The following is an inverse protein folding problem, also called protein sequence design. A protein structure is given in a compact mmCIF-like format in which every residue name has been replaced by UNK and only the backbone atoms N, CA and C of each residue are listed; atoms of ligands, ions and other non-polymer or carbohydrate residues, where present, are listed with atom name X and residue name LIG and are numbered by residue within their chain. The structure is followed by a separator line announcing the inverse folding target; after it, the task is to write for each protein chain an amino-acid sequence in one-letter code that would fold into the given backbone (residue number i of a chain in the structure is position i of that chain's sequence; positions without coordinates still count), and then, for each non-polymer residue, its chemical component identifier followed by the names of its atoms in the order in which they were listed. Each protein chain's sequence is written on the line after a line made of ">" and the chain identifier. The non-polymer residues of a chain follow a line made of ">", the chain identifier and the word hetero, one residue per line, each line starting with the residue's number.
data_IF_063469745444
#
_entry.id   IF_063469745444
#
_cell.length_a   1.000
_cell.length_b   1.000
_cell.length_c   1.000
_cell.angle_alpha   90.00
_cell.angle_beta   90.00
_cell.angle_gamma   90.00
#
_symmetry.space_group_name_H-M   'P 1'
#
loop_
_entity.id
_entity.type
_entity.pdbx_description
1 polymer ?
#
# COMPACT_ATOMS: atom_id res chain seq x y z
N UNK A 1 58.93 -74.31 10.19
CA UNK A 1 58.17 -74.06 9.15
C UNK A 1 59.27 -73.89 8.01
N UNK A 2 58.89 -74.51 6.39
CA UNK A 2 59.22 -73.82 5.81
C UNK A 2 57.87 -73.07 5.00
N UNK A 3 58.04 -71.88 4.91
CA UNK A 3 56.84 -70.74 4.43
C UNK A 3 57.62 -70.72 2.83
N UNK A 4 56.39 -71.29 2.12
CA UNK A 4 56.60 -71.14 0.65
C UNK A 4 56.94 -70.21 0.43
N UNK A 5 57.86 -69.67 -0.75
CA UNK A 5 58.19 -68.94 -1.77
C UNK A 5 57.11 -68.45 -2.19
N UNK A 6 55.86 -69.01 -2.76
CA UNK A 6 54.95 -68.42 -3.20
C UNK A 6 53.75 -67.53 -2.70
N UNK A 7 53.85 -68.03 -1.17
CA UNK A 7 52.94 -67.77 0.45
C UNK A 7 54.12 -66.27 0.42
N UNK A 8 55.45 -66.50 0.12
CA UNK A 8 55.97 -64.97 0.29
C UNK A 8 55.80 -63.83 -0.75
N UNK A 9 55.93 -64.19 -2.06
CA UNK A 9 55.47 -63.17 -2.98
C UNK A 9 54.16 -62.93 -2.86
N UNK A 10 52.87 -63.75 -2.38
CA UNK A 10 51.86 -63.16 -2.15
C UNK A 10 51.52 -62.30 -1.08
N UNK A 11 52.24 -62.51 -0.17
CA UNK A 11 52.17 -61.76 0.84
C UNK A 11 52.37 -60.28 0.81
N UNK A 12 53.67 -60.36 0.29
CA UNK A 12 54.45 -58.90 -0.68
C UNK A 12 53.59 -57.96 -1.61
N UNK A 13 52.87 -59.24 -2.66
CA UNK A 13 52.28 -58.18 -3.68
C UNK A 13 50.67 -57.70 -2.75
N UNK A 14 50.33 -58.39 -1.80
CA UNK A 14 49.42 -57.60 -1.33
C UNK A 14 49.58 -56.64 -0.38
N UNK A 15 50.50 -56.64 0.45
CA UNK A 15 51.15 -55.24 1.15
C UNK A 15 51.74 -54.43 -0.26
N UNK A 16 52.15 -54.66 -0.93
CA UNK A 16 52.55 -53.42 -1.90
C UNK A 16 51.29 -52.58 -2.46
N UNK A 17 50.29 -53.52 -2.71
CA UNK A 17 48.92 -53.31 -3.16
C UNK A 17 48.04 -52.18 -2.15
N UNK A 18 48.40 -52.89 -0.99
CA UNK A 18 47.47 -52.18 0.14
C UNK A 18 48.24 -50.41 0.33
N UNK A 19 49.72 -50.49 -0.06
CA UNK A 19 50.69 -49.61 0.14
C UNK A 19 50.41 -47.93 -1.02
N UNK A 20 50.52 -49.02 -2.17
CA UNK A 20 49.84 -48.02 -3.35
C UNK A 20 47.97 -47.67 -2.85
N UNK A 21 47.46 -48.26 -2.32
CA UNK A 21 46.23 -48.02 -2.65
C UNK A 21 46.04 -46.62 -1.09
N UNK A 22 46.69 -46.95 0.08
CA UNK A 22 46.87 -45.93 0.96
C UNK A 22 47.32 -44.51 0.64
N UNK A 23 48.21 -44.56 -0.57
CA UNK A 23 49.03 -43.41 -1.04
C UNK A 23 48.37 -42.89 -1.68
N UNK A 24 47.48 -43.74 -2.96
CA UNK A 24 46.45 -42.86 -3.70
C UNK A 24 45.28 -42.53 -2.54
N UNK A 25 44.49 -42.97 -1.89
CA UNK A 25 44.27 -42.45 -0.75
C UNK A 25 44.60 -40.62 -0.16
N UNK A 26 45.48 -41.26 0.36
CA UNK A 26 46.57 -39.57 0.89
C UNK A 26 46.57 -38.45 -0.50
N UNK A 27 46.79 -39.12 -2.10
CA UNK A 27 46.96 -38.05 -2.49
C UNK A 27 45.47 -37.89 -3.07
N UNK A 28 44.35 -38.21 -3.32
CA UNK A 28 42.85 -37.85 -3.21
C UNK A 28 42.48 -36.88 -2.10
N UNK A 29 43.36 -36.84 -0.80
CA UNK A 29 43.00 -35.73 0.32
C UNK A 29 44.07 -34.63 -0.15
N UNK A 30 44.72 -34.93 -0.91
CA UNK A 30 44.94 -33.49 -1.71
C UNK A 30 44.90 -32.54 -1.98
N UNK A 31 43.43 -32.18 -2.43
CA UNK A 31 42.66 -30.99 -1.93
C UNK A 31 42.21 -30.78 -0.71
N UNK A 32 42.66 -30.61 0.06
CA UNK A 32 42.34 -30.50 1.11
C UNK A 32 41.28 -31.11 2.15
N UNK A 33 39.79 -32.12 1.66
CA UNK A 33 39.34 -33.03 2.10
C UNK A 33 39.32 -34.73 2.39
N UNK A 34 39.37 -34.56 3.92
CA UNK A 34 39.41 -36.39 4.27
C UNK A 34 38.30 -36.68 3.73
N UNK A 35 37.08 -36.23 3.40
CA UNK A 35 35.98 -37.19 3.33
C UNK A 35 35.50 -37.36 1.65
N UNK A 36 35.28 -38.23 1.10
CA UNK A 36 35.43 -38.22 -0.92
C UNK A 36 34.32 -39.52 -0.22
N UNK A 37 34.16 -40.46 -0.05
CA UNK A 37 33.00 -40.99 -0.13
C UNK A 37 32.91 -41.83 1.93
N UNK A 38 30.95 -42.08 1.73
CA UNK A 38 30.61 -42.54 2.83
C UNK A 38 31.83 -43.85 3.67
N UNK A 39 32.30 -44.55 2.91
CA UNK A 39 33.46 -45.14 3.49
C UNK A 39 34.72 -44.77 4.13
N UNK A 40 34.94 -43.87 3.90
CA UNK A 40 36.07 -42.98 4.43
C UNK A 40 35.89 -42.76 5.94
N UNK A 41 35.04 -41.82 6.53
CA UNK A 41 34.61 -41.72 7.50
C UNK A 41 32.94 -41.52 7.76
N UNK A 42 32.10 -42.82 8.11
CA UNK A 42 30.80 -43.25 7.96
C UNK A 42 30.00 -41.99 8.94
N UNK A 43 30.99 -42.15 10.09
CA UNK A 43 30.45 -41.22 11.25
C UNK A 43 30.39 -39.49 10.66
N UNK A 44 31.44 -39.34 10.69
CA UNK A 44 31.56 -37.63 10.27
C UNK A 44 31.38 -37.73 8.59
N UNK A 45 31.06 -38.66 8.17
CA UNK A 45 30.78 -38.41 6.50
C UNK A 45 28.91 -37.97 6.31
N UNK A 46 28.66 -38.64 7.38
CA UNK A 46 26.89 -38.35 7.88
C UNK A 46 27.00 -37.24 8.78
N UNK A 47 27.54 -36.65 9.29
CA UNK A 47 27.81 -35.25 9.82
C UNK A 47 27.56 -33.76 8.87
N UNK A 48 29.28 -34.28 8.10
CA UNK A 48 29.29 -33.58 6.84
C UNK A 48 28.19 -33.46 5.81
N UNK A 49 27.26 -34.22 5.42
CA UNK A 49 26.19 -34.14 4.70
C UNK A 49 24.93 -33.60 5.33
N UNK A 50 24.66 -33.53 7.16
CA UNK A 50 23.96 -32.79 7.81
C UNK A 50 24.35 -31.29 7.56
N UNK A 51 25.38 -31.21 7.93
CA UNK A 51 25.85 -29.34 8.12
C UNK A 51 25.94 -28.99 7.05
N UNK A 52 26.09 -29.36 5.52
CA UNK A 52 26.10 -29.02 4.19
C UNK A 52 24.55 -29.04 4.11
N UNK A 53 23.53 -29.82 4.64
CA UNK A 53 22.49 -29.04 4.50
C UNK A 53 21.96 -28.32 5.18
N UNK A 54 22.62 -27.90 6.04
CA UNK A 54 22.07 -26.84 7.29
C UNK A 54 22.73 -25.34 6.61
N UNK A 55 23.63 -25.56 5.71
CA UNK A 55 24.41 -24.30 5.29
C UNK A 55 23.41 -24.41 4.02
N UNK A 56 23.00 -25.45 3.29
CA UNK A 56 22.04 -24.60 2.12
C UNK A 56 21.17 -23.96 2.48
N UNK A 57 20.45 -24.66 3.50
CA UNK A 57 19.23 -23.98 4.04
C UNK A 57 19.49 -22.58 4.58
N UNK A 58 20.55 -22.29 5.33
CA UNK A 58 21.03 -20.96 5.82
C UNK A 58 21.46 -19.89 5.14
N UNK A 59 22.01 -20.42 3.95
CA UNK A 59 21.94 -19.65 2.77
C UNK A 59 21.16 -18.97 2.14
N UNK A 60 19.49 -20.06 1.65
CA UNK A 60 18.65 -19.49 1.56
C UNK A 60 17.88 -18.54 2.29
N UNK A 61 17.46 -19.03 3.77
CA UNK A 61 17.25 -17.74 4.84
C UNK A 61 17.77 -16.61 4.48
N UNK A 62 18.81 -16.78 4.41
CA UNK A 62 19.98 -15.34 4.60
C UNK A 62 19.42 -14.28 3.09
N UNK A 63 19.39 -14.91 2.16
CA UNK A 63 18.87 -14.74 0.88
C UNK A 63 17.46 -14.26 1.12
N UNK A 64 16.91 -14.88 1.67
CA UNK A 64 15.11 -14.19 1.91
C UNK A 64 15.28 -13.39 2.60
N UNK A 65 16.12 -13.49 4.10
CA UNK A 65 16.17 -11.76 4.76
C UNK A 65 16.52 -11.24 4.08
N UNK A 66 17.50 -11.00 3.45
CA UNK A 66 18.36 -9.95 2.22
C UNK A 66 17.22 -9.56 1.44
N UNK A 67 16.52 -10.34 0.64
CA UNK A 67 15.42 -9.55 -0.02
C UNK A 67 14.68 -9.05 0.96
N UNK A 68 13.91 -9.64 1.76
CA UNK A 68 12.63 -8.66 2.94
C UNK A 68 13.84 -7.40 3.32
N UNK A 69 14.72 -7.27 4.16
CA UNK A 69 15.21 -5.74 3.87
C UNK A 69 15.59 -5.22 3.02
N UNK A 70 15.90 -5.58 1.93
CA UNK A 70 15.67 -4.61 0.63
C UNK A 70 13.95 -3.77 0.45
N UNK A 71 12.99 -4.99 0.49
CA UNK A 71 11.89 -4.49 0.05
C UNK A 71 11.51 -3.26 1.54
N UNK A 72 11.26 -3.72 2.73
CA UNK A 72 11.73 -3.06 3.51
C UNK A 72 12.06 -1.21 3.91
N UNK A 73 13.40 -1.14 3.17
CA UNK A 73 14.44 0.18 2.60
C UNK A 73 13.54 0.93 1.86
N UNK A 74 12.95 0.37 0.69
CA UNK A 74 12.81 0.75 -0.61
C UNK A 74 10.98 1.16 0.51
N UNK A 75 10.59 0.75 0.82
CA UNK A 75 9.33 1.04 1.71
C UNK A 75 9.25 2.53 2.43
N UNK A 76 10.05 2.19 3.16
CA UNK A 76 10.77 3.26 4.24
C UNK A 76 11.00 4.32 3.29
N UNK A 77 11.93 4.59 2.37
CA UNK A 77 12.52 5.87 1.77
C UNK A 77 11.14 6.22 1.16
N UNK A 78 9.93 5.32 0.64
CA UNK A 78 9.07 5.96 0.21
C UNK A 78 7.95 6.53 1.38
N UNK A 79 8.28 5.92 2.58
CA UNK A 79 7.58 6.73 3.48
C UNK A 79 7.68 8.24 3.98
N UNK A 80 9.32 8.09 4.14
CA UNK A 80 10.03 9.32 4.82
C UNK A 80 9.57 10.42 3.46
N UNK A 81 9.40 10.18 2.53
CA UNK A 81 9.12 11.21 1.34
C UNK A 81 7.43 11.84 1.67
N UNK A 82 6.71 10.34 1.75
CA UNK A 82 5.01 11.16 2.06
C UNK A 82 5.12 11.90 3.56
N UNK A 83 5.65 11.82 4.26
CA UNK A 83 5.61 12.36 5.36
C UNK A 83 6.94 13.80 5.71
N UNK A 84 7.44 14.27 4.42
CA UNK A 84 7.78 15.28 3.89
C UNK A 84 6.62 15.69 3.77
N UNK A 85 5.63 15.44 2.60
CA UNK A 85 4.66 15.95 1.79
C UNK A 85 3.69 16.17 2.65
N UNK A 86 3.26 15.48 3.58
CA UNK A 86 2.13 15.72 4.49
C UNK A 86 2.23 16.66 5.22
N UNK A 87 3.75 16.74 5.90
CA UNK A 87 4.32 17.84 6.76
C UNK A 87 3.75 19.34 5.69
N UNK A 88 4.31 18.89 4.51
CA UNK A 88 3.97 20.87 3.66
C UNK A 88 2.49 20.59 3.51
N UNK A 89 1.78 19.86 3.22
CA UNK A 89 0.43 20.05 2.84
C UNK A 89 -0.36 20.38 4.30
N UNK A 90 0.64 20.37 5.72
CA UNK A 90 0.08 20.47 6.81
C UNK A 90 0.01 22.28 6.93
N UNK A 91 1.53 22.48 6.58
CA UNK A 91 1.53 23.86 6.78
C UNK A 91 0.64 24.44 5.43
N UNK A 92 0.67 24.29 4.31
CA UNK A 92 -0.29 24.88 3.58
C UNK A 92 -1.15 25.18 4.01
N UNK A 93 -2.01 24.04 4.84
CA UNK A 93 -3.59 23.98 5.44
C UNK A 93 -3.76 24.82 6.45
N UNK A 94 -2.98 25.28 7.51
CA UNK A 94 -2.30 26.06 8.25
C UNK A 94 -2.18 27.64 7.98
N UNK A 95 -1.38 27.41 6.90
CA UNK A 95 -1.84 28.78 5.85
C UNK A 95 -3.05 29.26 4.98
N UNK A 96 -3.70 28.16 4.91
CA UNK A 96 -5.07 28.75 4.29
C UNK A 96 -5.66 28.91 5.21
N UNK A 97 -6.13 28.62 6.50
CA UNK A 97 -6.89 28.61 7.90
C UNK A 97 -6.41 30.25 8.05
N UNK A 98 -5.88 31.03 7.71
CA UNK A 98 -5.34 32.26 8.38
C UNK A 98 -6.22 33.47 7.80
N UNK A 99 -6.72 33.37 8.77
CA UNK A 99 -8.27 35.05 7.81
C UNK A 99 -8.09 36.00 7.43
N UNK A 100 -6.68 36.30 7.33
CA UNK A 100 -6.08 37.39 6.71
C UNK A 100 -6.01 37.03 5.11
N UNK A 101 -6.09 35.81 4.31
CA UNK A 101 -6.15 35.38 3.21
C UNK A 101 -7.14 35.53 2.41
N UNK A 102 -7.24 36.46 0.90
CA UNK A 102 -8.27 36.07 0.00
C UNK A 102 -8.67 34.66 -0.30
N UNK A 103 -10.16 34.44 -0.60
CA UNK A 103 -10.61 33.40 -1.59
C UNK A 103 -9.45 33.28 -2.58
N UNK A 104 -9.72 34.59 -3.78
CA UNK A 104 -8.16 33.98 -4.43
C UNK A 104 -6.78 33.52 -4.27
N UNK A 105 -6.65 33.62 -2.86
CA UNK A 105 -4.84 32.75 -2.10
C UNK A 105 -5.37 31.73 -1.71
N UNK A 106 -6.43 31.53 -0.88
CA UNK A 106 -6.89 29.80 -0.51
C UNK A 106 -6.90 29.23 -1.63
N UNK A 107 -7.43 29.73 -3.24
CA UNK A 107 -7.74 28.98 -3.74
C UNK A 107 -6.42 28.63 -5.25
N UNK A 108 -5.47 29.46 -4.80
CA UNK A 108 -3.83 29.75 -5.21
C UNK A 108 -3.64 28.03 -4.28
N UNK A 109 -3.30 28.61 -3.16
CA UNK A 109 -3.17 27.38 -2.26
C UNK A 109 -3.54 25.91 -2.71
N UNK A 110 -4.77 26.11 -2.75
CA UNK A 110 -5.67 24.71 -2.92
C UNK A 110 -5.29 24.13 -4.18
N UNK A 111 -4.95 24.70 -5.17
CA UNK A 111 -4.61 24.44 -6.99
C UNK A 111 -3.12 23.47 -6.62
N UNK A 112 -2.15 24.38 -5.68
CA UNK A 112 -1.02 23.77 -5.46
C UNK A 112 -1.14 22.38 -3.99
N UNK A 113 -2.01 22.46 -3.18
CA UNK A 113 -2.19 21.23 -2.51
C UNK A 113 -2.49 20.00 -3.04
N UNK A 114 -3.32 20.09 -3.81
CA UNK A 114 -3.91 18.96 -5.17
C UNK A 114 -2.98 18.93 -5.56
N UNK A 115 -1.75 19.24 -6.35
CA UNK A 115 -0.69 18.74 -6.61
C UNK A 115 0.28 17.80 -5.92
N UNK A 116 0.65 18.24 -4.70
CA UNK A 116 0.85 17.23 -3.36
C UNK A 116 0.60 16.44 -3.08
N UNK A 117 -1.17 15.83 -3.15
CA UNK A 117 -2.08 15.11 -3.08
C UNK A 117 -1.85 14.19 -4.25
N UNK A 118 -1.74 14.51 -5.52
CA UNK A 118 -1.34 13.71 -6.70
C UNK A 118 -0.01 13.11 -6.58
N UNK A 119 0.82 14.13 -6.11
CA UNK A 119 2.59 13.12 -5.59
C UNK A 119 2.32 12.15 -4.70
N UNK A 120 1.56 12.39 -3.82
CA UNK A 120 1.50 11.68 -2.34
C UNK A 120 0.91 10.24 -3.04
N UNK A 121 -0.36 10.29 -4.33
CA UNK A 121 -0.87 9.26 -4.64
C UNK A 121 0.13 8.29 -5.47
N UNK A 122 1.18 9.58 -6.24
CA UNK A 122 2.33 8.63 -6.87
C UNK A 122 3.71 7.82 -6.15
N UNK A 123 3.94 8.49 -4.82
CA UNK A 123 4.65 7.52 -3.95
C UNK A 123 3.78 6.38 -3.56
N UNK A 124 2.41 6.44 -3.25
CA UNK A 124 1.88 5.38 -2.96
C UNK A 124 1.83 4.26 -4.23
N UNK A 125 2.31 4.81 -5.04
CA UNK A 125 2.12 3.75 -6.36
C UNK A 125 3.98 3.02 -6.75
N UNK A 126 4.54 3.76 -5.40
CA UNK A 126 5.91 2.96 -5.71
C UNK A 126 5.85 1.51 -5.81
N UNK A 127 6.95 1.30 -6.96
CA UNK A 127 7.48 -0.29 -7.39
C UNK A 127 8.91 -0.42 -7.28
N UNK A 128 9.04 -1.74 -6.68
CA UNK A 128 10.11 -2.46 -6.50
C UNK A 128 9.97 -3.57 -7.97
N UNK A 129 11.08 -3.06 -8.94
CA UNK A 129 11.19 -3.73 -10.26
C UNK A 129 9.78 -3.89 -10.92
N UNK A 130 9.11 -4.91 -11.17
CA UNK A 130 7.22 -5.11 -11.22
C UNK A 130 7.09 -4.90 -10.11
N UNK A 131 7.22 -4.82 -9.28
CA UNK A 131 5.79 -5.19 -8.08
C UNK A 131 6.00 -3.98 -7.28
N UNK A 132 4.43 -3.51 -6.82
CA UNK A 132 3.90 -2.60 -5.75
C UNK A 132 4.21 -2.67 -4.54
N UNK A 133 4.61 -1.96 -3.81
CA UNK A 133 5.32 -1.81 -2.87
C UNK A 133 4.30 -1.90 -1.32
N UNK A 134 2.90 -1.33 -1.91
CA UNK A 134 1.99 -1.26 -1.07
C UNK A 134 0.14 -1.86 -1.69
N UNK A 135 0.45 -2.81 -2.30
CA UNK A 135 -0.48 -3.59 -2.56
C UNK A 135 -1.10 -4.45 -2.14
N UNK A 136 -0.15 -5.08 -0.93
CA UNK A 136 -0.68 -6.24 -0.19
C UNK A 136 -0.25 -7.29 -1.22
N UNK A 137 -0.69 -8.14 -1.47
CA UNK A 137 -0.32 -9.77 -2.09
C UNK A 137 -0.67 -9.18 -3.69
N UNK A 138 -1.73 -7.95 -3.58
CA UNK A 138 -2.09 -8.00 -5.26
C UNK A 138 -0.80 -7.16 -6.05
N UNK A 139 0.35 -7.92 -5.61
CA UNK A 139 1.52 -6.33 -6.05
C UNK A 139 1.84 -6.11 -7.92
N UNK A 140 1.30 -6.63 -8.46
CA UNK A 140 1.03 -6.56 -9.90
C UNK A 140 0.07 -5.51 -10.31
N UNK A 141 -0.81 -5.15 -9.33
CA UNK A 141 -1.85 -4.01 -9.90
C UNK A 141 -1.80 -2.82 -9.06
N UNK A 142 -1.81 -1.49 -9.82
CA UNK A 142 -1.68 -0.48 -9.63
C UNK A 142 -2.16 -0.37 -8.08
N UNK A 143 -1.89 -0.10 -6.81
CA UNK A 143 -2.95 -0.09 -5.53
C UNK A 143 -3.69 1.17 -5.66
N UNK A 144 -3.10 2.86 -5.57
CA UNK A 144 -3.92 3.64 -5.88
C UNK A 144 -4.72 4.23 -7.18
N UNK A 145 -5.30 4.10 -7.65
CA UNK A 145 -6.28 5.09 -8.73
C UNK A 145 -6.70 6.14 -8.64
N UNK A 146 -6.25 6.89 -9.01
CA UNK A 146 -6.75 8.74 -8.57
C UNK A 146 -7.92 8.51 -9.93
N UNK A 147 -9.19 8.79 -9.93
CA UNK A 147 -10.17 8.96 -10.40
C UNK A 147 -10.72 10.56 -10.83
N UNK A 148 -11.33 11.39 -11.80
CA UNK A 148 -11.53 12.49 -11.85
C UNK A 148 -13.24 12.30 -12.60
N UNK A 149 -14.07 12.89 -11.81
CA UNK A 149 -15.98 13.16 -12.27
C UNK A 149 -16.47 14.33 -11.87
N UNK A 150 -16.84 14.40 -13.27
CA UNK A 150 -17.47 15.54 -13.16
C UNK A 150 -19.17 15.45 -12.07
N UNK A 151 -19.13 16.34 -11.16
CA UNK A 151 -20.61 16.02 -10.28
C UNK A 151 -21.22 17.30 -10.15
N UNK A 152 -22.83 17.24 -9.88
CA UNK A 152 -23.19 18.88 -9.42
C UNK A 152 -22.53 19.27 -8.02
N UNK A 153 -22.44 20.52 -7.96
CA UNK A 153 -21.71 21.15 -6.94
C UNK A 153 -22.85 20.99 -5.62
N UNK A 154 -22.64 20.65 -4.69
CA UNK A 154 -23.71 20.34 -2.99
C UNK A 154 -22.99 18.91 -3.30
N UNK A 155 -23.48 17.88 -4.15
CA UNK A 155 -23.36 16.30 -4.40
C UNK A 155 -21.95 15.83 -4.06
N UNK A 156 -20.54 16.82 -4.07
CA UNK A 156 -19.33 16.12 -4.11
C UNK A 156 -18.62 15.92 -2.63
N UNK A 157 -18.26 15.03 -2.55
CA UNK A 157 -17.90 14.42 -1.64
C UNK A 157 -16.66 14.80 -0.35
N UNK A 158 -16.07 15.70 -1.65
CA UNK A 158 -14.96 16.76 -1.51
C UNK A 158 -14.71 17.89 -1.55
N UNK A 159 -15.97 18.33 -1.96
CA UNK A 159 -16.16 20.26 -2.54
C UNK A 159 -17.54 20.34 -2.17
N UNK A 160 -18.07 20.79 -0.59
CA UNK A 160 -19.46 21.50 -0.76
C UNK A 160 -19.53 22.84 -0.76
N UNK A 161 -20.36 23.40 -1.49
CA UNK A 161 -20.49 24.89 -1.08
C UNK A 161 -21.02 25.12 -0.03
N UNK A 162 -20.18 26.24 1.03
CA UNK A 162 -20.91 26.41 2.83
C UNK A 162 -22.13 26.81 2.63
N UNK A 163 -22.94 27.12 1.87
CA UNK A 163 -23.97 27.31 2.40
C UNK A 163 -25.07 26.41 1.69
N UNK A 164 -24.48 25.68 0.43
CA UNK A 164 -25.52 24.10 0.79
C UNK A 164 -25.12 22.65 1.01
N UNK A 165 -23.96 23.01 1.84
CA UNK A 165 -23.83 21.67 2.42
C UNK A 165 -24.18 21.93 4.38
N UNK A 166 -24.59 23.19 4.15
CA UNK A 166 -25.17 23.82 5.60
C UNK A 166 -26.84 23.36 5.82
N UNK A 167 -27.55 22.74 4.63
CA UNK A 167 -28.70 22.66 4.81
C UNK A 167 -29.02 20.82 4.55
N UNK A 168 -27.96 20.34 5.30
CA UNK A 168 -27.52 18.75 4.80
C UNK A 168 -28.04 18.53 5.72
N UNK A 169 -29.59 17.93 6.07
CA UNK A 169 -30.02 17.19 7.13
C UNK A 169 -30.64 15.89 6.41
N UNK A 170 -30.06 14.41 7.16
CA UNK A 170 -30.62 13.07 7.07
C UNK A 170 -32.12 12.91 6.66
N UNK A 171 -33.10 13.61 6.13
CA UNK A 171 -34.22 13.30 6.58
C UNK A 171 -34.84 11.91 5.80
N UNK A 172 -33.93 11.26 4.79
CA UNK A 172 -33.79 9.90 4.07
C UNK A 172 -33.45 9.25 4.67
N UNK A 173 -32.93 9.17 5.66
CA UNK A 173 -32.18 8.04 6.74
C UNK A 173 -31.00 7.56 5.84
N UNK A 174 -30.65 7.85 4.90
CA UNK A 174 -29.77 7.38 4.04
C UNK A 174 -28.13 7.73 4.40
N UNK A 175 -27.99 9.47 4.78
CA UNK A 175 -26.97 9.87 5.32
C UNK A 175 -25.83 10.20 4.03
N UNK A 176 -26.22 9.93 3.07
CA UNK A 176 -25.10 10.81 2.07
C UNK A 176 -25.47 11.13 0.79
N UNK A 177 -26.70 12.36 0.60
CA UNK A 177 -27.21 13.10 -0.23
C UNK A 177 -26.84 13.96 0.25
N UNK A 178 -26.27 15.45 -0.02
CA UNK A 178 -26.55 16.75 0.05
C UNK A 178 -28.49 16.93 -0.89
N UNK A 179 -28.99 17.75 0.38
CA UNK A 179 -29.69 18.35 0.39
C UNK A 179 -30.47 19.37 -0.61
N UNK A 180 -29.40 20.47 -0.74
CA UNK A 180 -29.23 21.11 -1.90
C UNK A 180 -27.93 21.08 -2.85
N UNK A 181 -28.38 21.01 -4.25
CA UNK A 181 -27.60 21.71 -5.51
C UNK A 181 -27.41 22.80 -5.92
N UNK A 182 -26.52 23.46 -6.12
CA UNK A 182 -26.08 24.83 -6.59
C UNK A 182 -26.85 24.65 -8.33
N UNK A 183 -27.16 25.68 -8.60
CA UNK A 183 -27.13 25.98 -9.85
C UNK A 183 -27.06 27.21 -10.57
N UNK A 184 -26.30 27.51 -11.55
CA UNK A 184 -26.21 28.48 -12.42
C UNK A 184 -27.54 29.55 -13.05
N UNK A 185 -27.92 30.18 -13.13
CA UNK A 185 -28.96 30.51 -14.35
C UNK A 185 -28.46 31.22 -15.34
N UNK A 186 -29.37 31.87 -16.59
CA UNK A 186 -28.98 32.05 -17.81
C UNK A 186 -28.59 34.28 -17.17
N UNK A 187 -29.07 34.29 -16.19
CA UNK A 187 -29.05 35.68 -15.77
C UNK A 187 -27.86 36.23 -14.82
N UNK A 188 -26.87 34.73 -14.58
CA UNK A 188 -25.36 35.17 -14.25
C UNK A 188 -25.86 35.04 -12.69
N UNK A 189 -27.15 35.22 -12.27
CA UNK A 189 -26.61 34.71 -10.65
C UNK A 189 -26.92 33.32 -10.49
N UNK A 190 -26.59 32.48 -9.03
CA UNK A 190 -26.66 31.30 -8.70
C UNK A 190 -28.04 31.05 -7.71
N UNK A 191 -28.03 30.10 -7.88
CA UNK A 191 -29.24 29.41 -7.37
C UNK A 191 -29.20 27.67 -6.60
N UNK A 192 -30.43 27.53 -5.38
CA UNK A 192 -29.94 26.23 -4.83
C UNK A 192 -31.15 25.08 -4.88
N UNK A 193 -31.02 24.29 -5.02
CA UNK A 193 -32.12 23.01 -5.58
C UNK A 193 -32.33 22.08 -4.35
N UNK A 194 -33.28 22.04 -3.64
CA UNK A 194 -33.42 20.70 -2.87
C UNK A 194 -33.14 19.63 -3.43
N UNK A 195 -32.88 18.91 -3.19
CA UNK A 195 -33.14 17.56 -3.83
C UNK A 195 -34.50 16.65 -3.17
N UNK A 196 -34.70 17.41 -2.19
CA UNK A 196 -36.12 16.19 -1.97
C UNK A 196 -37.49 16.85 -2.01
N UNK A 197 -37.45 18.66 -2.50
CA UNK A 197 -38.63 19.12 -2.95
C UNK A 197 -38.53 19.67 -4.53
N UNK A 198 -37.29 19.46 -4.89
CA UNK A 198 -37.05 20.33 -6.53
C UNK A 198 -37.46 21.90 -6.03
N UNK A 199 -37.49 22.11 -4.93
CA UNK A 199 -37.96 23.75 -4.33
C UNK A 199 -36.23 24.74 -4.78
N UNK A 200 -36.51 25.96 -5.81
CA UNK A 200 -34.98 26.22 -5.69
C UNK A 200 -35.42 27.45 -4.90
N UNK A 201 -34.23 27.90 -4.47
CA UNK A 201 -33.63 29.48 -3.31
C UNK A 201 -32.99 30.01 -4.27
N UNK A 202 -32.82 31.47 -3.90
CA UNK A 202 -31.94 32.66 -4.52
C UNK A 202 -30.66 32.16 -3.31
N UNK A 203 -29.65 33.19 -3.66
CA UNK A 203 -28.83 32.47 -2.83
C UNK A 203 -28.70 33.70 -1.92
N UNK A 204 -29.57 34.69 -2.25
CA UNK A 204 -29.25 35.80 -0.80
C UNK A 204 -30.31 34.84 0.46
N UNK A 205 -31.15 34.19 -0.22
CA UNK A 205 -31.82 33.10 1.11
C UNK A 205 -31.16 32.54 1.46
N UNK A 206 -30.38 31.99 0.99
CA UNK A 206 -28.99 30.70 1.55
C UNK A 206 -28.02 31.59 2.26
N UNK A 207 -28.00 32.88 2.22
CA UNK A 207 -26.89 33.93 2.44
C UNK A 207 -27.49 34.26 4.33
N UNK A 208 -28.67 34.64 3.97
CA UNK A 208 -29.52 34.95 5.08
C UNK A 208 -29.71 33.95 6.31
N UNK A 209 -30.15 32.51 5.78
CA UNK A 209 -30.09 31.59 6.39
C UNK A 209 -28.45 30.77 7.07
N UNK A 210 -27.54 31.25 6.32
CA UNK A 210 -26.19 30.46 7.25
C UNK A 210 -26.43 31.97 8.26
N UNK A 211 -26.68 33.50 7.95
CA UNK A 211 -25.66 34.27 8.76
C UNK A 211 -27.07 33.92 10.45
N UNK A 212 -28.48 33.43 10.04
CA UNK A 212 -28.99 33.19 11.41
C UNK A 212 -28.73 32.15 11.71
N UNK A 213 -28.55 30.84 11.73
CA UNK A 213 -27.44 29.98 12.25
C UNK A 213 -26.19 30.35 12.98
N UNK A 214 -25.23 30.99 12.07
CA UNK A 214 -24.21 31.65 13.13
C UNK A 214 -24.88 32.46 14.29
N UNK A 215 -25.38 33.23 14.30
CA UNK A 215 -26.31 33.97 15.19
C UNK A 215 -27.20 33.14 16.40
N UNK A 216 -27.76 32.39 15.67
CA UNK A 216 -29.04 31.38 16.70
C UNK A 216 -28.91 30.21 16.96
N UNK A 217 -27.84 29.50 16.85
CA UNK A 217 -27.70 27.86 16.09
C UNK A 217 -28.62 26.92 15.05
N UNK A 218 -28.35 26.40 15.08
CA UNK A 218 -28.73 25.20 14.01
C UNK A 218 -30.18 24.87 13.98
N UNK A 219 -31.00 24.53 15.02
CA UNK A 219 -32.15 24.19 15.26
C UNK A 219 -33.39 25.42 14.58
N UNK A 220 -33.32 26.45 14.15
CA UNK A 220 -33.86 26.96 13.90
C UNK A 220 -34.84 26.98 12.33
N UNK A 221 -33.29 26.63 11.41
CA UNK A 221 -33.39 26.71 10.39
C UNK A 221 -33.51 25.35 9.59
N UNK A 222 -33.01 23.94 10.16
CA UNK A 222 -33.64 22.78 10.18
C UNK A 222 -35.17 22.53 10.10
N UNK A 223 -35.68 23.74 11.19
CA UNK A 223 -37.07 22.76 11.35
C UNK A 223 -37.87 23.63 10.22
N UNK A 224 -37.57 24.62 10.00
CA UNK A 224 -37.74 25.42 8.44
C UNK A 224 -37.82 24.84 7.29
N UNK A 225 -36.75 24.15 6.80
CA UNK A 225 -36.85 23.15 6.16
C UNK A 225 -37.32 21.65 6.35
N UNK A 226 -37.50 21.49 7.29
CA UNK A 226 -37.80 19.89 7.29
C UNK A 226 -39.22 20.16 7.13
N UNK A 227 -39.95 21.44 7.68
CA UNK A 227 -41.09 21.40 7.47
C UNK A 227 -41.35 22.16 6.03
N UNK A 228 -40.81 22.15 4.49
CA UNK A 228 -40.99 22.46 3.48
C UNK A 228 -41.67 21.08 2.69
N UNK A 229 -41.34 20.29 3.33
CA UNK A 229 -42.32 19.09 3.10
C UNK A 229 -43.77 19.37 2.62
N UNK A 230 -44.28 20.30 3.81
CA UNK A 230 -45.48 20.58 3.76
C UNK A 230 -45.85 21.76 3.20
N UNK A 231 -44.97 22.91 2.41
CA UNK A 231 -45.10 24.01 1.99
C UNK A 231 -43.96 24.44 1.21
N UNK A 232 -44.06 24.14 -0.22
CA UNK A 232 -43.46 24.94 -0.91
C UNK A 232 -42.82 26.63 -0.25
N UNK A 233 -41.95 26.82 0.36
CA UNK A 233 -41.67 27.66 1.55
C UNK A 233 -42.17 29.15 0.93
N UNK A 234 -42.89 29.86 1.06
CA UNK A 234 -42.95 31.62 0.61
C UNK A 234 -41.57 31.93 0.14
N UNK A 235 -40.51 31.71 0.67
CA UNK A 235 -39.05 31.96 0.36
C UNK A 235 -38.37 31.13 -0.68
N UNK A 236 -39.31 30.03 -1.38
CA UNK A 236 -38.59 29.46 -2.69
C UNK A 236 -39.37 30.31 -4.04
N UNK A 237 -38.31 30.47 -4.89
CA UNK A 237 -38.37 31.38 -6.17
C UNK A 237 -39.15 30.42 -7.21
N UNK A 238 -39.34 29.29 -7.15
CA UNK A 238 -39.84 28.22 -7.82
C UNK A 238 -39.63 26.83 -7.83
N UNK A 239 -39.89 26.44 -8.72
CA UNK A 239 -39.51 24.38 -8.55
C UNK A 239 -39.32 24.08 -9.84
N UNK A 240 -37.82 23.35 -9.70
CA UNK A 240 -37.93 22.75 -10.97
C UNK A 240 -38.90 21.84 -11.65
N UNK A 241 -38.88 22.17 -13.04
CA UNK A 241 -39.81 21.48 -13.77
C UNK A 241 -39.91 20.06 -13.81
N UNK A 242 -40.38 19.20 -13.97
CA UNK A 242 -40.64 17.62 -13.86
C UNK A 242 -39.97 17.03 -12.77
N UNK A 243 -39.62 17.85 -12.27
CA UNK A 243 -38.60 16.96 -11.01
C UNK A 243 -40.09 16.62 -10.08
N UNK A 244 -39.85 14.86 -9.57
CA UNK A 244 -41.67 14.47 -9.24
C UNK A 244 -41.14 14.55 -7.33
N UNK A 245 -42.50 14.66 -6.96
CA UNK A 245 -42.34 14.59 -5.56
C UNK A 245 -42.50 13.14 -4.61
N UNK A 246 -42.07 13.20 -3.39
CA UNK A 246 -41.95 12.22 -2.91
C UNK A 246 -40.70 11.29 -2.59
N UNK A 247 -40.56 10.01 -2.00
CA UNK A 247 -39.98 9.25 -1.34
C UNK A 247 -39.30 8.31 -2.68
N UNK A 248 -39.98 8.26 -4.07
CA UNK A 248 -40.04 7.32 -5.06
C UNK A 248 -38.88 8.66 -6.58
N UNK A 249 -38.62 9.14 -5.73
CA UNK A 249 -37.99 10.74 -6.03
C UNK A 249 -35.87 10.41 -6.20
N UNK A 250 -35.76 10.27 -5.35
CA UNK A 250 -34.29 9.48 -4.87
C UNK A 250 -33.91 8.23 -6.06
N UNK A 251 -35.02 7.38 -6.16
CA UNK A 251 -34.49 6.07 -6.62
C UNK A 251 -34.53 6.67 -8.61
N UNK A 252 -35.43 7.53 -8.92
CA UNK A 252 -35.27 7.98 -10.20
C UNK A 252 -34.00 8.93 -10.49
N UNK A 253 -33.70 9.92 -9.68
CA UNK A 253 -32.58 10.40 -9.85
C UNK A 253 -30.81 10.73 -9.36
N UNK A 254 -31.24 9.46 -8.44
CA UNK A 254 -30.18 9.05 -7.79
C UNK A 254 -30.04 7.39 -7.99
N UNK A 255 -28.60 6.79 -7.62
CA UNK A 255 -28.42 5.20 -7.87
C UNK A 255 -28.28 5.15 -5.92
N UNK A 256 -28.30 3.98 -5.68
CA UNK A 256 -28.40 3.99 -3.98
C UNK A 256 -26.69 4.53 -3.23
N UNK A 257 -25.92 4.51 -4.53
CA UNK A 257 -24.86 4.83 -4.41
C UNK A 257 -24.32 6.07 -4.09
N UNK A 258 -25.26 7.22 -4.52
CA UNK A 258 -25.10 8.72 -4.41
C UNK A 258 -25.04 9.20 -6.08
N UNK A 259 -24.88 8.20 -6.89
CA UNK A 259 -24.37 9.00 -8.53
C UNK A 259 -25.78 9.41 -8.51
N UNK A 260 -25.24 10.43 -9.47
CA UNK A 260 -26.95 10.93 -10.24
C UNK A 260 -26.60 9.98 -11.78
N UNK A 261 -27.90 10.00 -12.16
CA UNK A 261 -28.37 9.44 -13.30
C UNK A 261 -28.53 10.33 -14.05
N UNK A 262 -28.39 11.63 -14.27
CA UNK A 262 -28.72 12.62 -15.32
C UNK A 262 -27.95 12.88 -15.58
N UNK A 263 -27.95 13.87 -16.52
CA UNK A 263 -26.72 14.40 -17.96
C UNK A 263 -26.22 16.03 -16.90
N UNK A 264 -25.07 15.77 -16.11
CA UNK A 264 -24.49 16.78 -15.55
C UNK A 264 -23.78 17.90 -16.43
N UNK A 265 -23.57 17.53 -17.37
CA UNK A 265 -22.88 18.44 -18.15
C UNK A 265 -24.09 18.75 -19.20
N UNK A 266 -25.34 19.00 -19.04
CA UNK A 266 -26.37 19.80 -19.69
C UNK A 266 -26.31 21.22 -19.85
N UNK A 267 -26.05 22.20 -20.82
CA UNK A 267 -26.18 23.19 -20.91
C UNK A 267 -27.79 23.82 -21.02
N UNK A 268 -27.71 24.92 -21.00
CA UNK A 268 -29.00 25.76 -20.65
C UNK A 268 -30.02 25.35 -21.60
N UNK A 269 -29.22 24.96 -23.06
CA UNK A 269 -30.18 24.79 -24.36
C UNK A 269 -30.43 23.42 -24.29
N UNK A 270 -30.41 22.47 -23.61
CA UNK A 270 -30.26 20.71 -23.71
C UNK A 270 -31.12 20.44 -22.39
N UNK A 271 -31.96 21.22 -22.11
CA UNK A 271 -32.97 21.18 -21.30
C UNK A 271 -34.32 20.10 -22.10
N UNK A 272 -34.56 19.32 -21.09
CA UNK A 272 -35.72 18.30 -21.85
C UNK A 272 -36.40 17.80 -20.59
N UNK A 273 -37.84 18.45 -20.39
CA UNK A 273 -38.29 17.70 -19.47
C UNK A 273 -39.34 16.39 -19.70
N UNK A 274 -39.07 15.96 -20.73
CA UNK A 274 -39.48 14.67 -21.18
C UNK A 274 -39.07 13.47 -20.93
N UNK A 275 -37.14 13.84 -20.88
CA UNK A 275 -36.29 12.66 -20.67
C UNK A 275 -36.22 12.19 -19.75
N UNK A 276 -36.51 11.07 -19.22
CA UNK A 276 -36.53 10.65 -17.22
C UNK A 276 -34.67 9.72 -17.38
N UNK A 277 -34.44 9.97 -16.42
CA UNK A 277 -34.87 11.70 -16.13
C UNK A 277 -34.27 12.67 -16.42
N UNK A 278 -35.20 13.75 -16.00
CA UNK A 278 -35.06 15.50 -17.04
C UNK A 278 -33.29 15.64 -17.14
N UNK A 279 -33.58 16.18 -18.33
CA UNK A 279 -31.86 16.87 -18.70
C UNK A 279 -32.02 18.07 -17.79
N UNK A 280 -31.37 18.10 -16.95
CA UNK A 280 -31.25 20.21 -16.47
C UNK A 280 -32.34 20.13 -15.59
N UNK A 281 -32.23 21.16 -14.29
CA UNK A 281 -33.10 21.67 -14.03
C UNK A 281 -34.28 22.44 -14.38
N UNK A 282 -34.13 23.28 -16.19
CA UNK A 282 -34.94 23.52 -16.48
C UNK A 282 -35.21 24.63 -16.07
N UNK A 283 -36.36 25.60 -16.94
CA UNK A 283 -36.39 27.37 -16.96
C UNK A 283 -36.91 27.44 -15.86
N UNK A 284 -36.82 28.28 -14.90
CA UNK A 284 -37.72 29.35 -13.68
C UNK A 284 -38.37 30.24 -13.90
N UNK A 285 -39.74 30.73 -13.97
CA UNK A 285 -40.49 31.75 -14.01
C UNK A 285 -40.38 32.66 -12.31
N UNK A 286 -39.34 33.55 -12.76
CA UNK A 286 -39.48 34.24 -11.41
C UNK A 286 -40.05 35.93 -11.62
N UNK A 287 -40.97 35.93 -10.75
CA UNK A 287 -42.14 37.01 -10.60
C UNK A 287 -41.25 38.06 -9.93
N UNK A 288 -41.07 38.74 -10.49
CA UNK A 288 -40.17 40.28 -10.09
C UNK A 288 -41.57 41.55 -9.64
N UNK A 289 -40.67 42.35 -8.52
CA UNK A 289 -41.53 43.19 -8.10
C UNK A 289 -42.56 43.96 -8.56
N UNK A 290 -42.49 44.50 -9.54
CA UNK A 290 -42.97 45.12 -10.56
C UNK A 290 -44.16 44.44 -11.52
N UNK A 291 -44.86 42.89 -10.91
CA UNK A 291 -44.93 42.17 -11.25
C UNK A 291 -45.06 41.17 -12.87
N UNK A 292 -43.99 41.96 -12.86
CA UNK A 292 -43.27 40.71 -14.48
C UNK A 292 -42.69 39.39 -14.12
N UNK A 293 -42.83 38.78 -15.47
CA UNK A 293 -42.15 37.25 -14.93
C UNK A 293 -40.97 37.27 -15.85
N UNK A 294 -39.57 37.30 -15.39
CA UNK A 294 -38.74 36.55 -16.18
C UNK A 294 -38.28 35.34 -16.39
N UNK A 295 -37.93 34.88 -17.24
CA UNK A 295 -38.02 33.00 -17.13
C UNK A 295 -36.38 33.05 -17.22
N UNK A 296 -35.63 32.64 -16.44
CA UNK A 296 -34.34 32.14 -16.19
C UNK A 296 -34.00 30.54 -16.62
N UNK A 297 -33.00 30.31 -17.69
CA UNK A 297 -33.05 29.04 -17.66
C UNK A 297 -31.55 28.23 -16.40
N UNK A 298 -32.02 27.36 -16.12
CA UNK A 298 -31.29 26.52 -14.65
C UNK A 298 -29.94 25.76 -15.60
N UNK A 299 -29.20 25.74 -14.83
CA UNK A 299 -28.26 23.94 -15.37
C UNK A 299 -27.52 23.80 -13.29
N UNK A 300 -27.10 22.66 -13.60
CA UNK A 300 -26.16 22.48 -12.16
C UNK A 300 -24.80 23.23 -12.50
N UNK A 301 -24.48 23.46 -11.41
CA UNK A 301 -23.25 24.12 -11.45
C UNK A 301 -22.15 23.00 -11.02
N UNK A 302 -20.89 22.80 -12.13
CA UNK A 302 -20.65 21.14 -11.21
C UNK A 302 -19.08 21.69 -11.17
N UNK A 303 -18.49 20.52 -10.23
CA UNK A 303 -17.15 20.38 -10.22
C UNK A 303 -16.66 19.05 -10.40
N UNK A 304 -15.01 19.48 -10.43
CA UNK A 304 -14.31 18.29 -10.57
C UNK A 304 -14.38 17.48 -9.51
N UNK A 305 -14.62 16.62 -8.91
CA UNK A 305 -13.96 15.81 -7.82
C UNK A 305 -13.27 14.34 -8.22
N UNK A 306 -12.38 14.23 -7.60
CA UNK A 306 -11.50 13.50 -7.35
C UNK A 306 -11.37 12.55 -6.17
N UNK A 307 -11.33 11.45 -6.42
CA UNK A 307 -11.28 10.31 -5.53
C UNK A 307 -10.13 9.12 -6.06
N UNK A 308 -9.10 8.73 -4.88
CA UNK A 308 -8.64 7.52 -4.52
C UNK A 308 -9.10 6.33 -4.43
N UNK A 309 -9.35 5.17 -5.56
CA UNK A 309 -9.33 4.18 -4.91
C UNK A 309 -8.67 3.06 -4.31
N UNK A 310 -8.42 2.10 -3.55
CA UNK A 310 -7.67 1.28 -3.34
C UNK A 310 -7.82 0.02 -4.33
N UNK A 311 -7.10 -0.48 -4.53
CA UNK A 311 -6.75 -2.20 -6.14
C UNK A 311 -6.36 -2.81 -4.89
N UNK A 312 -5.50 -2.63 -4.17
CA UNK A 312 -4.78 -3.61 -3.16
C UNK A 312 -5.45 -4.23 -2.43
N UNK A 313 -4.87 -5.49 -1.96
CA UNK A 313 -5.28 -6.37 -0.60
C UNK A 313 -4.71 -5.60 0.89
N UNK A 314 -5.49 -6.24 1.77
CA UNK A 314 -4.78 -5.88 3.37
C UNK A 314 -4.11 -7.37 3.29
N UNK A 315 -3.42 -7.78 2.60
CA UNK A 315 -2.64 -9.36 3.07
C UNK A 315 -1.78 -8.53 2.90
N UNK A 316 -0.73 -9.28 4.71
CA UNK A 316 0.79 -9.26 4.83
C UNK A 316 1.67 -10.45 4.24
N UNK A 317 2.87 -10.00 3.61
CA UNK A 317 3.59 -11.26 3.36
C UNK A 317 4.28 -11.72 4.26
N UNK A 318 4.50 -12.74 5.03
CA UNK A 318 5.14 -13.38 5.71
C UNK A 318 5.99 -14.17 5.64
N UNK A 319 7.26 -13.94 6.26
CA UNK A 319 7.95 -15.26 6.32
C UNK A 319 7.69 -16.36 7.03
N UNK A 320 8.45 -17.84 6.13
CA UNK A 320 7.86 -19.08 6.37
C UNK A 320 9.04 -19.23 7.85
N UNK A 321 8.79 -19.96 8.77
CA UNK A 321 9.75 -19.80 9.83
C UNK A 321 10.30 -21.46 9.60
N UNK A 322 11.44 -21.71 10.30
CA UNK A 322 11.88 -23.19 9.81
C UNK A 322 10.98 -24.26 10.04
N UNK A 323 10.16 -24.24 10.86
CA UNK A 323 8.56 -25.43 11.50
C UNK A 323 7.72 -25.35 10.62
N UNK A 324 7.63 -24.22 9.56
CA UNK A 324 6.31 -24.32 8.60
C UNK A 324 5.38 -23.39 9.69
N UNK A 325 5.55 -23.08 10.36
CA UNK A 325 4.84 -21.11 10.76
C UNK A 325 4.89 -20.18 10.79
N UNK A 326 3.61 -19.63 10.12
CA UNK A 326 4.38 -17.68 10.14
C UNK A 326 3.42 -17.34 11.06
N UNK A 327 4.30 -16.28 11.70
CA UNK A 327 3.55 -15.74 12.25
C UNK A 327 3.00 -14.12 11.60
N UNK A 328 1.75 -13.75 11.09
CA UNK A 328 1.22 -12.54 10.37
C UNK A 328 1.51 -11.36 11.32
N UNK A 329 1.61 -10.98 12.67
CA UNK A 329 1.84 -9.97 13.16
C UNK A 329 3.26 -9.50 13.08
N UNK A 330 4.48 -10.39 13.81
CA UNK A 330 5.75 -10.18 13.50
C UNK A 330 6.74 -9.63 12.76
N UNK A 331 6.25 -11.09 11.68
CA UNK A 331 7.18 -11.57 10.67
C UNK A 331 7.11 -11.20 9.35
N UNK A 332 6.29 -9.94 9.32
CA UNK A 332 5.44 -9.60 7.80
C UNK A 332 6.48 -8.50 7.66
N UNK A 333 6.72 -8.35 5.71
CA UNK A 333 8.26 -7.27 5.24
C UNK A 333 7.08 -6.56 4.53
N UNK A 334 5.68 -6.44 4.45
CA UNK A 334 5.24 -5.45 3.63
C UNK A 334 4.40 -4.31 4.68
N UNK A 335 4.17 -3.12 3.79
CA UNK A 335 3.23 -2.18 4.71
C UNK A 335 2.41 -2.22 3.50
N UNK A 336 0.66 -2.58 4.09
CA UNK A 336 -0.43 -2.15 3.26
C UNK A 336 -0.65 -1.07 2.87
N UNK A 337 -1.74 -1.12 1.75
CA UNK A 337 -2.54 0.49 1.64
C UNK A 337 -3.17 1.42 3.05
N UNK A 338 -3.68 -0.14 3.55
CA UNK A 338 -4.64 0.25 4.78
C UNK A 338 -3.53 0.22 6.07
N UNK A 339 -2.29 0.24 6.31
CA UNK A 339 -1.83 0.57 7.24
C UNK A 339 -1.37 2.07 6.88
N UNK A 340 -1.10 2.21 5.59
CA UNK A 340 -0.21 3.49 4.93
C UNK A 340 -1.30 4.65 5.36
N UNK A 341 -2.30 4.54 4.82
CA UNK A 341 -3.80 5.75 4.49
C UNK A 341 -4.28 5.43 5.68
N UNK A 342 -4.76 4.54 6.20
CA UNK A 342 -5.94 4.37 7.29
C UNK A 342 -7.59 4.10 7.00
N UNK A 343 -8.14 4.58 8.40
CA UNK A 343 -9.52 3.96 7.74
C UNK A 343 -10.09 5.28 7.84
N UNK A 344 -11.16 5.63 7.18
CA UNK A 344 -11.62 7.44 7.12
C UNK A 344 -11.52 7.64 8.71
N UNK A 345 -10.74 9.17 8.81
CA UNK A 345 -10.92 9.35 9.24
C UNK A 345 -12.17 10.93 10.02
N UNK A 346 -12.81 10.55 9.12
CA UNK A 346 -14.56 11.54 9.36
C UNK A 346 -15.79 10.27 9.87
N UNK A 347 -15.52 9.31 9.50
CA UNK A 347 -16.46 8.67 9.94
C UNK A 347 -16.79 8.58 11.14
N UNK A 348 -18.04 9.14 11.54
CA UNK A 348 -18.31 9.19 12.95
C UNK A 348 -18.86 7.48 13.27
N UNK A 349 -18.09 6.69 14.16
CA UNK A 349 -18.71 5.61 14.77
C UNK A 349 -19.50 5.15 14.50
N UNK A 350 -20.52 5.66 14.77
CA UNK A 350 -21.73 5.41 14.86
C UNK A 350 -23.26 5.31 13.96
N UNK A 351 -22.81 5.68 12.48
CA UNK A 351 -23.43 5.93 11.44
C UNK A 351 -23.43 3.90 10.82
N UNK A 352 -22.47 3.14 10.93
CA UNK A 352 -22.17 1.99 10.05
C UNK A 352 -22.51 2.37 8.86
N UNK A 353 -22.63 3.47 8.28
CA UNK A 353 -22.12 3.56 6.43
C UNK A 353 -20.70 4.29 6.63
N UNK A 354 -20.39 3.41 5.43
CA UNK A 354 -18.95 3.79 4.86
C UNK A 354 -19.09 4.58 3.69
N UNK A 355 -19.01 5.85 4.08
CA UNK A 355 -19.52 6.63 2.54
C UNK A 355 -18.50 6.39 1.70
N UNK A 356 -19.39 5.68 0.84
CA UNK A 356 -19.11 4.93 -0.78
C UNK A 356 -18.13 5.70 -1.15
N UNK A 357 -16.96 5.31 -1.20
CA UNK A 357 -15.73 4.98 -2.42
C UNK A 357 -14.43 5.19 -1.33
N UNK A 358 -14.83 5.21 0.22
CA UNK A 358 -13.53 5.22 1.04
C UNK A 358 -13.40 3.54 1.18
N UNK A 359 -12.90 2.82 0.32
CA UNK A 359 -12.69 1.40 1.01
C UNK A 359 -11.24 1.55 1.74
N UNK A 360 -11.58 1.29 3.09
CA UNK A 360 -10.25 0.94 3.68
C UNK A 360 -8.75 0.68 3.03
N UNK A 361 -8.19 1.85 3.45
CA UNK A 361 -6.79 2.16 2.79
C UNK A 361 -6.50 3.19 2.10
N UNK A 362 -7.59 4.43 1.83
CA UNK A 362 -7.75 5.72 0.89
C UNK A 362 -7.99 7.02 1.67
N UNK A 363 -8.88 6.53 3.02
CA UNK A 363 -9.24 7.22 3.69
C UNK A 363 -8.12 8.57 3.79
N UNK A 364 -7.09 8.71 4.41
CA UNK A 364 -6.34 10.06 4.40
C UNK A 364 -6.09 10.66 3.16
N UNK A 365 -5.81 10.00 1.75
CA UNK A 365 -5.95 10.84 0.69
C UNK A 365 -7.37 11.04 0.06
N UNK A 366 -8.13 10.61 0.11
CA UNK A 366 -9.56 11.25 0.54
C UNK A 366 -9.96 12.48 1.20
N UNK A 367 -9.57 12.58 2.50
CA UNK A 367 -9.41 13.49 2.93
C UNK A 367 -8.52 14.72 2.84
N UNK A 368 -7.34 14.79 2.42
CA UNK A 368 -6.63 15.56 1.66
C UNK A 368 -7.19 15.80 0.36
N UNK A 369 -8.17 15.08 -0.87
CA UNK A 369 -8.45 15.81 -1.28
C UNK A 369 -10.01 16.64 -1.20
N UNK A 370 -10.56 16.26 0.12
CA UNK A 370 -11.35 17.16 0.61
C UNK A 370 -10.97 18.56 0.92
N UNK A 371 -9.83 18.56 2.02
CA UNK A 371 -9.02 19.50 1.86
C UNK A 371 -8.73 20.41 0.66
N UNK A 372 -8.45 20.02 -0.36
CA UNK A 372 -8.29 20.60 -1.37
C UNK A 372 -9.18 21.14 -2.07
N UNK A 373 -10.55 20.47 -1.96
CA UNK A 373 -11.86 21.24 -2.28
C UNK A 373 -12.56 21.74 -1.32
N UNK A 374 -12.53 22.51 -0.11
CA UNK A 374 -12.22 23.21 0.94
C UNK A 374 -11.45 24.30 0.56
N UNK A 375 -10.42 24.21 -0.02
CA UNK A 375 -9.21 25.53 -0.08
C UNK A 375 -9.79 25.92 -1.49
N UNK A 376 -10.88 24.98 -2.54
CA UNK A 376 -11.39 25.77 -3.82
C UNK A 376 -12.17 26.58 -3.42
N UNK A 377 -13.50 26.01 -2.50
CA UNK A 377 -14.44 26.82 -1.83
C UNK A 377 -14.12 28.35 -0.98
N UNK A 378 -12.87 28.22 -0.70
CA UNK A 378 -12.41 29.39 0.43
C UNK A 378 -13.47 28.92 2.26
N UNK A 379 -13.69 27.92 1.95
CA UNK A 379 -14.32 27.33 3.92
C UNK A 379 -12.94 27.57 4.98
N UNK A 380 -13.01 28.59 5.21
CA UNK A 380 -11.54 29.17 6.03
C UNK A 380 -11.92 28.29 7.16
N UNK A 381 -13.21 28.45 7.92
CA UNK A 381 -13.75 27.78 9.00
C UNK A 381 -13.73 26.51 9.24
N UNK A 382 -13.77 25.61 8.26
CA UNK A 382 -13.91 24.28 8.09
C UNK A 382 -11.93 23.66 8.25
N UNK A 383 -11.52 24.59 7.58
CA UNK A 383 -9.86 24.67 7.53
C UNK A 383 -9.14 24.77 8.38
N UNK A 384 -10.27 26.15 9.51
CA UNK A 384 -9.00 25.64 10.68
C UNK A 384 -9.18 24.83 11.65
N UNK A 385 -10.25 24.02 11.53
CA UNK A 385 -10.53 23.01 12.64
C UNK A 385 -10.29 21.20 11.89
N UNK A 386 -11.49 20.84 11.04
CA UNK A 386 -11.80 19.89 10.57
C UNK A 386 -10.19 19.85 9.23
N UNK A 387 -9.58 20.52 8.94
CA UNK A 387 -8.92 20.79 7.77
C UNK A 387 -7.83 20.55 8.05
N UNK A 388 -7.23 21.02 9.37
CA UNK A 388 -6.24 21.17 10.30
C UNK A 388 -5.85 19.55 10.48
N UNK A 389 -7.19 19.36 11.60
CA UNK A 389 -7.36 17.91 11.75
C UNK A 389 -7.34 16.79 11.21
N UNK A 390 -7.70 16.69 9.72
CA UNK A 390 -7.33 15.73 8.95
C UNK A 390 -6.08 15.72 8.24
N UNK A 391 -5.03 16.48 8.49
CA UNK A 391 -4.06 16.68 7.59
C UNK A 391 -2.70 16.37 8.88
N UNK A 392 -3.02 16.53 10.40
CA UNK A 392 -2.56 16.11 11.50
C UNK A 392 -2.51 14.36 11.48
N UNK A 393 -3.89 13.86 11.32
CA UNK A 393 -4.01 12.23 11.29
C UNK A 393 -3.82 12.10 10.52
N UNK A 394 -3.70 12.02 9.02
CA UNK A 394 -2.78 11.35 7.96
C UNK A 394 -1.56 11.12 8.19
N UNK A 395 -0.94 12.63 8.43
CA UNK A 395 0.29 12.56 8.81
C UNK A 395 0.96 11.58 10.17
N UNK A 396 0.30 11.79 11.25
CA UNK A 396 0.42 10.58 12.12
C UNK A 396 0.08 8.63 11.79
N UNK A 397 -0.72 8.91 10.75
CA UNK A 397 -1.21 7.56 10.31
C UNK A 397 0.34 7.30 9.61
N UNK A 398 0.89 7.73 8.65
CA UNK A 398 2.11 7.19 8.08
C UNK A 398 3.32 7.42 8.79
N UNK A 399 3.43 8.15 9.96
CA UNK A 399 4.43 7.83 11.10
C UNK A 399 3.96 6.79 11.85
N UNK A 400 2.92 6.14 11.84
CA UNK A 400 2.64 5.02 12.64
C UNK A 400 3.00 3.84 11.86
N UNK A 401 2.88 3.53 10.30
CA UNK A 401 2.86 2.54 9.17
C UNK A 401 4.52 2.85 9.33
N UNK A 402 5.19 3.77 9.68
CA UNK A 402 7.20 3.78 9.20
C UNK A 402 7.80 2.98 10.56
N UNK A 403 6.79 3.78 11.38
CA UNK A 403 7.81 3.15 12.88
C UNK A 403 7.44 1.54 12.86
N UNK A 404 6.37 1.37 12.47
CA UNK A 404 6.13 -0.34 12.27
C UNK A 404 6.98 -1.06 11.60
N UNK A 405 7.07 -0.68 10.06
CA UNK A 405 8.12 -1.16 9.39
C UNK A 405 9.50 -0.67 9.87
N UNK A 406 9.74 -0.07 10.51
CA UNK A 406 11.08 0.10 10.75
C UNK A 406 11.27 -1.07 12.09
N UNK A 407 10.85 -0.79 13.10
CA UNK A 407 10.70 -2.17 14.36
C UNK A 407 10.95 -3.69 13.66
N UNK A 408 10.19 -3.67 12.29
CA UNK A 408 10.04 -5.21 11.83
C UNK A 408 11.07 -5.17 11.30
N UNK A 409 11.94 -4.20 10.47
CA UNK A 409 13.81 -4.23 9.56
C UNK A 409 14.28 -4.41 10.78
N UNK A 410 14.31 -3.47 12.26
CA UNK A 410 15.13 -4.21 12.89
C UNK A 410 15.22 -5.32 13.26
N UNK A 411 14.00 -6.21 13.44
CA UNK A 411 13.69 -7.58 13.85
C UNK A 411 14.72 -8.35 12.52
N UNK A 412 14.76 -8.03 11.47
CA UNK A 412 15.09 -8.64 10.08
C UNK A 412 16.58 -8.70 10.21
N UNK A 413 17.37 -7.24 10.39
CA UNK A 413 18.68 -7.19 11.11
C UNK A 413 19.23 -7.92 12.14
N UNK A 414 18.78 -8.02 13.20
CA UNK A 414 18.94 -8.85 14.09
C UNK A 414 19.18 -10.51 13.58
N UNK A 415 17.89 -10.77 13.08
CA UNK A 415 17.80 -12.36 12.34
C UNK A 415 18.93 -12.18 11.23
N UNK A 416 19.26 -11.66 10.19
CA UNK A 416 20.22 -11.68 9.36
C UNK A 416 21.83 -11.55 10.09
N UNK A 417 22.23 -11.17 11.12
CA UNK A 417 23.01 -10.85 12.21
C UNK A 417 23.13 -12.62 12.71
N UNK A 418 22.19 -13.08 13.11
CA UNK A 418 21.86 -14.35 13.70
C UNK A 418 22.67 -15.49 12.52
N UNK A 419 22.26 -15.27 11.29
CA UNK A 419 22.17 -16.47 10.69
C UNK A 419 23.60 -16.36 10.10
N UNK A 420 23.89 -14.93 9.69
CA UNK A 420 25.41 -15.20 9.26
C UNK A 420 26.57 -15.59 11.07
N UNK A 421 26.31 -15.56 11.64
CA UNK A 421 27.34 -16.38 12.93
C UNK A 421 26.68 -17.61 13.01
N UNK A 422 25.31 -18.58 12.34
CA UNK A 422 25.46 -19.91 12.24
C UNK A 422 26.03 -20.32 11.34
N UNK A 423 26.09 -19.60 10.24
CA UNK A 423 26.50 -20.01 8.75
C UNK A 423 28.38 -20.28 9.37
N UNK A 424 28.77 -19.25 10.08
CA UNK A 424 30.09 -19.54 10.70
C UNK A 424 30.24 -20.94 11.38
N UNK A 425 29.63 -21.03 12.57
CA UNK A 425 29.53 -21.95 13.28
C UNK A 425 29.21 -23.39 12.14
N UNK A 426 28.39 -23.08 11.47
CA UNK A 426 28.05 -24.82 10.69
C UNK A 426 29.36 -24.52 9.69
N UNK A 427 29.82 -23.20 8.74
CA UNK A 427 31.26 -23.80 8.27
C UNK A 427 32.59 -23.88 9.47
N UNK A 428 32.72 -23.63 9.98
CA UNK A 428 33.63 -24.43 11.35
C UNK A 428 33.45 -25.84 11.49
N UNK A 429 31.74 -26.13 11.19
CA UNK A 429 31.64 -27.64 11.40
C UNK A 429 32.00 -28.15 10.38
N UNK A 430 31.71 -28.07 9.32
CA UNK A 430 32.17 -28.73 8.12
C UNK A 430 33.48 -28.67 8.09
N UNK A 431 34.70 -27.71 8.54
CA UNK A 431 35.82 -28.02 8.48
C UNK A 431 36.30 -28.63 9.03
N UNK A 432 35.92 -28.83 10.67
CA UNK A 432 36.26 -29.59 11.84
C UNK A 432 35.68 -31.38 11.18
N UNK A 433 34.73 -31.27 10.50
CA UNK A 433 34.77 -32.92 9.82
C UNK A 433 35.33 -32.98 8.75
N UNK A 434 35.68 -32.34 7.44
CA UNK A 434 35.98 -32.42 6.25
C UNK A 434 37.00 -32.45 6.15
N UNK A 435 37.88 -31.09 6.55
CA UNK A 435 38.99 -30.52 6.10
C UNK A 435 40.34 -31.96 6.54
N UNK A 436 40.95 -31.97 6.03
CA UNK A 436 42.55 -32.43 6.01
C UNK A 436 43.86 -31.61 6.69
N UNK A 437 44.48 -32.08 7.89
CA UNK A 437 45.36 -31.63 7.77
C UNK A 437 46.36 -31.48 7.14
N UNK A 438 46.65 -30.04 6.22
CA UNK A 438 48.16 -30.42 4.88
C UNK A 438 49.18 -30.63 5.48
N UNK A 439 49.51 -29.91 6.22
CA UNK A 439 50.93 -30.35 7.30
C UNK A 439 51.31 -31.89 7.61
N UNK A 440 50.12 -32.48 8.17
CA UNK A 440 49.96 -33.92 8.41
C UNK A 440 49.92 -35.06 7.24
N UNK A 441 49.26 -34.25 5.94
CA UNK A 441 48.82 -35.00 5.14
C UNK A 441 50.18 -35.33 4.05
N UNK A 442 51.00 -34.07 4.25
CA UNK A 442 52.16 -33.82 3.39
C UNK A 442 53.25 -35.08 3.83
N UNK A 443 53.29 -35.05 5.37
CA UNK A 443 54.14 -36.07 6.18
C UNK A 443 54.19 -36.98 5.65
N UNK A 444 52.75 -37.87 5.76
CA UNK A 444 52.12 -39.18 5.66
C UNK A 444 52.75 -39.50 3.79
N UNK A 445 52.38 -38.62 3.21
CA UNK A 445 52.45 -38.65 1.90
C UNK A 445 54.07 -38.83 1.43
N UNK A 446 55.21 -38.34 2.28
CA UNK A 446 56.69 -38.45 1.98
C UNK A 446 56.80 -39.57 2.69
N UNK A 447 56.07 -40.09 4.29
CA UNK A 447 56.60 -41.20 4.38
C UNK A 447 56.05 -42.34 3.81
N UNK A 448 54.71 -42.55 3.07
CA UNK A 448 54.09 -43.35 1.82
C UNK A 448 55.09 -43.60 1.45
N UNK A 449 55.50 -42.58 0.57
CA UNK A 449 56.57 -42.72 -0.60
C UNK A 449 57.24 -43.39 -0.52
N UNK A 450 58.10 -43.21 0.91
CA UNK A 450 59.06 -43.93 1.00
C UNK A 450 59.42 -45.28 1.72
N UNK A 451 58.31 -45.88 2.17
CA UNK A 451 57.87 -47.11 2.40
C UNK A 451 57.21 -47.34 1.38
N UNK A 452 56.77 -46.90 -0.15
CA UNK A 452 56.90 -47.59 -1.38
C UNK A 452 57.68 -47.63 -1.81
N UNK A 453 58.93 -46.71 -1.81
CA UNK A 453 60.03 -46.86 -2.82
C UNK A 453 60.99 -48.19 -2.19
N UNK A 454 61.14 -48.06 -0.80
CA UNK A 454 61.74 -49.18 0.45
C UNK A 454 60.94 -50.88 0.14
N UNK A 455 59.73 -50.88 -0.18
CA UNK A 455 59.28 -51.92 -0.50
C UNK A 455 59.56 -52.56 -2.01
N UNK A 456 59.61 -51.62 -2.84
CA UNK A 456 60.34 -51.92 -4.47
C UNK A 456 61.60 -52.34 -4.02
N UNK A 457 62.47 -51.56 -3.18
CA UNK A 457 63.59 -52.20 -2.95
C UNK A 457 63.96 -53.36 -3.01
N UNK A 458 62.60 -53.84 -1.70
CA UNK A 458 62.87 -55.42 -0.87
C UNK A 458 62.42 -56.44 -1.66
N UNK A 459 61.76 -55.25 -2.88
CA UNK A 459 60.55 -56.32 -3.45
C UNK A 459 61.82 -57.03 -4.65
N UNK A 460 62.21 -56.32 -5.38
CA UNK A 460 63.42 -56.31 -5.96
C UNK A 460 64.62 -57.75 -6.00
N UNK A 461 64.62 -57.84 -4.60
CA UNK A 461 65.94 -59.06 -3.60
C UNK A 461 64.83 -59.84 -3.25
N UNK A 462 63.94 -59.94 -3.57
CA UNK A 462 63.07 -61.18 -2.76
C UNK A 462 62.11 -61.88 -4.25
N UNK A 463 62.20 -61.27 -5.38
CA UNK A 463 61.46 -61.62 -6.43
C UNK A 463 62.66 -63.02 -6.81
N UNK A 464 61.84 -63.95 -7.15
CA UNK A 464 63.08 -64.53 -8.17
C UNK A 464 63.71 -64.09 -9.86
N UNK A 465 64.71 -63.85 -9.68
CA UNK A 465 65.34 -63.30 -11.51
C UNK A 465 64.12 -63.93 -12.71
N UNK A 466 64.02 -63.09 -13.43
CA UNK A 466 62.94 -64.21 -14.34
C UNK A 466 63.63 -64.74 -15.10
N UNK A 467 63.88 -65.90 -16.05
CA UNK A 467 64.41 -66.58 -16.60
C UNK A 467 64.82 -66.12 -17.86
N UNK A 468 64.33 -64.69 -17.92
CA UNK A 468 64.70 -63.99 -19.04
C UNK A 468 66.13 -63.11 -18.59
N UNK A 469 66.15 -63.15 -17.96
CA UNK A 469 67.49 -62.28 -17.49
C UNK A 469 69.12 -63.40 -17.33
N UNK A 470 68.89 -64.38 -18.08
CA UNK A 470 69.77 -65.49 -18.29
C UNK A 470 69.72 -66.28 -19.58
N UNK A 471 68.97 -65.57 -20.62
CA UNK A 471 69.11 -65.89 -21.90
C UNK A 471 69.58 -64.63 -22.65
#
# INVERSE_FOLDING_TARGET
>A
MRVSSTQMIGRYQKQLNDSYADQAKLMEQSDGSKLHRPSDDSVNYSKFLRYQNSDTENDQYQSNVKNGISWMKTADAAMVNMKDILTTLNEKTIQAATDTNGTSDIQAIGKEFLAKVQELVSLGNTQQGDRYMFAGQSDLTQPFVLSASKVPRGMAKTLDDPQASFFKNDSDGNGNMPQMLQLEGSDGNTYFMSTISGAIYSRGFMDDGYKNIVANGRSNVDTKIENDHAVIGEDAVGVAPGWAEGTEKVSKYFEANGKVKFDVDATFEDYDSAANPPIGPGPLEIRNEDGTTTTVTLRFATIQQYVVEYEGDAKQISMVKRNGTTDPTADTVNVTGQMLFGSNIFDNVNSGNQVNGASSGTAALNDMLMVAAKMDAGDVRWLSSDGITATDKAHYQVIEAETTAAARQNVYDSVSTMLDKQNETITEDISNCSDADVARLAIDLMTMQTIYNMSLSVGSRILPQSLADYL
#
